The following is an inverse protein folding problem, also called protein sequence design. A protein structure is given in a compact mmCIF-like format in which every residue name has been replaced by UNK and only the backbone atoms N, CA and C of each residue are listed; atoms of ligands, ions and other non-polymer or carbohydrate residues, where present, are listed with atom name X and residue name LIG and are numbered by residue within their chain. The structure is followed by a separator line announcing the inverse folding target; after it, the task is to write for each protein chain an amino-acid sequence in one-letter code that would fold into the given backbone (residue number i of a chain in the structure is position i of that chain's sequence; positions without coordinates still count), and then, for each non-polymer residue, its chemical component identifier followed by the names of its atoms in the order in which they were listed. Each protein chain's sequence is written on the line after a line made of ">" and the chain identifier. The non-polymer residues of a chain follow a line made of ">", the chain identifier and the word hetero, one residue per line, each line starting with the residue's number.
data_IF_996832787839
#
_entry.id   IF_996832787839
#
_cell.length_a   1.000
_cell.length_b   1.000
_cell.length_c   1.000
_cell.angle_alpha   90.00
_cell.angle_beta   90.00
_cell.angle_gamma   90.00
#
_symmetry.space_group_name_H-M   'P 1'
#
loop_
_entity.id
_entity.type
_entity.pdbx_description
1 polymer ?
#
# COMPACT_ATOMS: atom_id res chain seq x y z
N UNK A 1 -13.61 12.27 -5.29
CA UNK A 1 -12.08 13.14 -4.56
C UNK A 1 -11.39 13.21 -6.25
N UNK A 2 -10.52 13.96 -6.18
CA UNK A 2 -9.46 13.57 -7.44
C UNK A 2 -8.43 13.00 -6.79
N UNK A 3 -7.48 12.33 -7.51
CA UNK A 3 -6.27 11.59 -6.72
C UNK A 3 -5.25 12.60 -6.73
N UNK A 4 -5.34 13.74 -7.52
CA UNK A 4 -3.98 14.77 -7.44
C UNK A 4 -4.68 15.46 -6.19
N UNK A 5 -5.61 15.71 -5.23
CA UNK A 5 -5.65 16.19 -4.24
C UNK A 5 -5.12 15.73 -2.89
N UNK A 6 -4.60 14.52 -2.87
CA UNK A 6 -4.03 13.67 -2.08
C UNK A 6 -2.46 13.76 -2.25
N UNK A 7 -2.00 14.01 -0.45
CA UNK A 7 -0.89 13.33 -0.13
C UNK A 7 -0.24 11.65 -0.80
N UNK A 8 0.33 11.78 -1.68
CA UNK A 8 0.98 10.34 -2.41
C UNK A 8 2.06 9.51 -2.11
N UNK A 9 2.91 10.52 -1.52
CA UNK A 9 4.51 10.10 -0.82
C UNK A 9 4.93 10.36 0.26
N UNK A 10 5.01 9.24 1.22
CA UNK A 10 4.98 9.35 2.78
C UNK A 10 6.42 8.77 2.93
N UNK A 11 6.99 8.83 1.69
CA UNK A 11 8.27 7.87 1.51
C UNK A 11 9.85 8.59 1.46
N UNK A 12 9.48 9.85 1.16
CA UNK A 12 10.69 10.84 0.40
C UNK A 12 11.54 11.52 1.63
N UNK A 13 10.47 10.91 2.93
CA UNK A 13 11.88 11.88 4.10
C UNK A 13 12.80 10.30 4.38
N UNK A 14 12.97 9.17 3.94
CA UNK A 14 13.36 7.63 4.19
C UNK A 14 14.07 6.98 3.38
N UNK A 15 14.45 7.92 2.76
CA UNK A 15 15.41 7.17 1.02
C UNK A 15 16.39 7.02 1.85
N UNK A 16 16.32 5.22 1.35
CA UNK A 16 17.54 4.18 1.26
C UNK A 16 16.73 3.34 2.74
N UNK A 17 15.52 3.91 3.13
CA UNK A 17 15.15 2.53 3.99
C UNK A 17 14.60 1.86 2.97
N UNK A 18 13.29 0.87 3.38
CA UNK A 18 12.35 0.04 2.53
C UNK A 18 10.92 0.81 1.80
N UNK A 19 10.70 0.76 0.97
CA UNK A 19 9.59 1.44 0.53
C UNK A 19 8.14 0.51 0.48
N UNK A 20 6.90 0.61 0.76
CA UNK A 20 5.81 0.05 0.80
C UNK A 20 4.88 0.97 -0.34
N UNK A 21 4.85 0.32 -1.65
CA UNK A 21 3.95 1.05 -2.27
C UNK A 21 2.36 0.57 -2.67
N UNK A 22 1.11 1.34 -2.56
CA UNK A 22 0.23 0.44 -2.98
C UNK A 22 -0.15 1.37 -4.56
N UNK A 23 -0.47 0.24 -5.70
CA UNK A 23 -0.23 0.94 -6.75
C UNK A 23 -2.04 0.67 -7.47
N UNK A 24 -2.21 1.72 -8.00
CA UNK A 24 -3.54 1.72 -8.58
C UNK A 24 -3.67 1.82 -10.33
N UNK A 25 -4.75 1.37 -10.75
CA UNK A 25 -4.92 1.65 -12.56
C UNK A 25 -6.42 1.30 -12.21
N UNK A 26 -7.01 1.96 -13.49
CA UNK A 26 -8.58 1.55 -13.91
C UNK A 26 -8.42 0.34 -14.65
N UNK A 27 -9.26 -0.69 -14.71
CA UNK A 27 -9.73 -2.02 -14.88
C UNK A 27 -9.13 -2.21 -16.60
N UNK A 28 -9.46 -1.05 -16.87
CA UNK A 28 -9.42 -1.13 -18.57
C UNK A 28 -7.57 -1.26 -19.14
N UNK A 29 -7.04 -0.51 -17.73
CA UNK A 29 -5.34 -0.08 -18.19
C UNK A 29 -5.15 -1.74 -17.94
N UNK A 30 -3.94 -2.08 -18.37
CA UNK A 30 -3.34 -3.38 -18.34
C UNK A 30 -1.91 -2.97 -17.42
N UNK A 31 -2.41 -3.13 -15.98
CA UNK A 31 -0.66 -3.44 -14.89
C UNK A 31 0.40 -3.67 -15.86
N UNK A 32 1.66 -2.33 -16.00
CA UNK A 32 2.87 -2.76 -16.92
C UNK A 32 4.09 -2.10 -15.91
N UNK A 33 5.31 -2.56 -15.29
CA UNK A 33 6.00 -1.96 -15.13
C UNK A 33 6.86 -1.46 -16.23
N UNK A 34 7.84 -0.91 -16.06
CA UNK A 34 8.79 0.03 -16.74
C UNK A 34 10.32 -0.75 -16.81
N UNK A 35 10.44 -1.94 -17.59
CA UNK A 35 11.60 -2.33 -18.13
C UNK A 35 12.13 -1.92 -18.97
N UNK A 36 13.07 -1.83 -18.86
CA UNK A 36 14.34 -0.69 -19.76
C UNK A 36 15.64 -2.16 -19.83
N UNK A 37 16.11 -2.76 -21.36
CA UNK A 37 16.53 -3.33 -21.75
C UNK A 37 18.21 -2.10 -22.07
N UNK A 38 19.32 -2.69 -20.87
CA UNK A 38 20.53 -1.98 -20.98
C UNK A 38 21.40 -2.69 -21.92
N UNK A 39 21.56 -3.94 -21.79
CA UNK A 39 22.33 -4.83 -22.75
C UNK A 39 21.43 -5.69 -23.25
N UNK A 40 21.90 -6.78 -24.63
CA UNK A 40 21.56 -7.55 -24.93
C UNK A 40 21.06 -9.42 -24.33
N UNK A 41 19.02 -8.85 -24.20
CA UNK A 41 18.84 -9.82 -23.34
C UNK A 41 19.12 -9.50 -21.92
N UNK A 42 19.46 -8.61 -21.48
CA UNK A 42 19.04 -7.86 -20.21
C UNK A 42 18.44 -6.74 -19.58
N UNK A 43 17.71 -6.83 -18.52
CA UNK A 43 17.17 -5.50 -18.38
C UNK A 43 17.05 -5.26 -17.42
N UNK A 44 16.90 -4.25 -16.73
CA UNK A 44 16.19 -3.18 -15.39
C UNK A 44 14.99 -3.03 -15.03
N UNK A 45 14.22 -3.17 -14.35
CA UNK A 45 13.38 -2.22 -13.77
C UNK A 45 13.65 -0.70 -13.10
N UNK A 46 12.46 -0.24 -13.91
CA UNK A 46 12.61 1.60 -13.70
C UNK A 46 11.42 1.70 -13.49
N UNK A 47 12.01 2.54 -11.84
CA UNK A 47 10.78 2.77 -10.95
C UNK A 47 9.55 3.53 -11.77
N UNK A 48 8.33 3.35 -11.66
CA UNK A 48 7.38 4.32 -12.15
C UNK A 48 7.66 5.56 -11.23
N UNK A 49 6.93 6.37 -12.17
CA UNK A 49 6.67 7.97 -12.12
C UNK A 49 5.03 7.99 -11.73
N UNK A 50 4.47 8.88 -11.10
CA UNK A 50 3.30 9.15 -10.80
C UNK A 50 2.34 9.30 -11.74
N UNK A 51 1.82 8.87 -12.38
CA UNK A 51 0.31 8.53 -13.52
C UNK A 51 1.09 8.12 -14.84
N UNK A 52 2.55 7.75 -14.63
CA UNK A 52 2.93 7.03 -15.86
C UNK A 52 2.58 5.93 -16.51
N UNK A 53 2.39 5.80 -17.58
CA UNK A 53 1.31 4.46 -17.95
C UNK A 53 -0.38 4.40 -17.76
N UNK A 54 -0.80 5.42 -16.76
CA UNK A 54 -1.67 5.86 -16.36
C UNK A 54 -1.90 5.10 -14.87
N UNK A 55 -0.87 4.59 -14.50
CA UNK A 55 -0.73 4.11 -13.18
C UNK A 55 -0.18 4.93 -11.74
N UNK A 56 -0.95 5.30 -10.70
CA UNK A 56 -1.19 5.68 -9.40
C UNK A 56 -0.18 4.73 -8.57
N UNK A 57 0.65 5.21 -7.74
CA UNK A 57 0.79 4.68 -6.76
C UNK A 57 0.40 5.50 -5.29
N UNK A 58 0.58 5.57 -3.97
CA UNK A 58 0.55 6.20 -3.09
C UNK A 58 1.85 4.87 -2.00
N UNK A 59 2.94 5.61 -1.64
CA UNK A 59 3.82 5.22 -1.12
C UNK A 59 4.08 5.86 0.20
N UNK A 60 4.18 4.68 0.81
CA UNK A 60 4.67 5.01 2.40
C UNK A 60 6.40 3.76 2.94
N UNK A 61 6.87 4.65 4.01
CA UNK A 61 8.03 4.37 4.74
C UNK A 61 7.61 2.98 5.42
N UNK A 62 8.45 2.11 4.92
CA UNK A 62 7.99 -0.04 5.31
C UNK A 62 7.70 0.49 7.52
N UNK A 63 8.54 1.20 8.32
CA UNK A 63 8.31 1.49 9.52
C UNK A 63 6.58 1.76 9.79
N UNK A 64 6.06 2.76 9.23
CA UNK A 64 4.73 3.50 9.23
C UNK A 64 3.75 2.14 8.92
N UNK A 65 4.12 1.64 7.68
CA UNK A 65 3.33 0.18 7.16
C UNK A 65 3.26 -1.09 8.38
N UNK A 66 4.47 -1.29 9.06
CA UNK A 66 5.02 -2.32 10.00
C UNK A 66 3.88 -1.72 11.23
N UNK A 67 3.99 -0.54 11.55
CA UNK A 67 2.46 -0.04 12.70
C UNK A 67 1.23 0.44 12.44
N UNK A 68 1.37 -0.18 11.26
CA UNK A 68 -0.45 0.08 10.83
C UNK A 68 -0.71 -1.59 10.98
N UNK A 69 0.20 -2.57 10.44
CA UNK A 69 -0.01 -3.97 10.45
C UNK A 69 -0.31 -4.87 12.23
N UNK A 70 0.47 -4.00 12.52
CA UNK A 70 0.57 -4.14 14.36
C UNK A 70 -0.36 -3.97 14.70
N UNK A 71 -1.15 -2.98 14.72
CA UNK A 71 -2.51 -1.96 15.09
C UNK A 71 -3.79 -3.42 14.36
N UNK A 72 -3.33 -3.16 13.37
CA UNK A 72 -4.72 -4.33 13.30
C UNK A 72 -4.41 -5.87 13.71
N UNK A 73 -3.20 -6.22 13.84
CA UNK A 73 -2.83 -7.55 14.60
C UNK A 73 -3.22 -7.51 16.25
N UNK A 74 -2.94 -6.67 16.56
CA UNK A 74 -3.36 -6.57 18.07
C UNK A 74 -4.71 -6.03 18.33
N UNK A 75 -4.88 -5.58 17.97
CA UNK A 75 -6.26 -4.89 17.88
C UNK A 75 -7.92 -5.52 17.67
N UNK A 76 -7.78 -6.77 16.55
CA UNK A 76 -8.69 -7.06 15.91
C UNK A 76 -9.36 -8.44 16.67
N UNK A 77 -7.51 -9.36 17.15
CA UNK A 77 -7.42 -9.93 17.84
C UNK A 77 -7.53 -11.91 16.88
N UNK A 78 -7.89 -11.43 15.47
CA UNK A 78 -8.41 -12.16 14.94
C UNK A 78 -7.14 -12.44 13.93
N UNK A 79 -6.23 -13.20 13.73
CA UNK A 79 -5.04 -13.08 12.94
C UNK A 79 -5.74 -14.15 11.71
N UNK A 80 -6.37 -14.92 11.83
CA UNK A 80 -7.77 -15.58 10.98
C UNK A 80 -8.47 -14.65 10.00
N UNK A 81 -8.80 -13.49 10.54
CA UNK A 81 -9.39 -12.68 10.20
C UNK A 81 -9.12 -11.15 9.08
N UNK A 82 -7.41 -11.26 8.85
CA UNK A 82 -6.83 -10.64 8.41
C UNK A 82 -7.05 -10.60 6.74
N UNK A 83 -6.96 -9.77 5.68
CA UNK A 83 -6.64 -9.45 4.50
C UNK A 83 -5.22 -10.82 4.35
N UNK A 84 -5.00 -11.83 3.29
CA UNK A 84 -4.38 -12.15 2.54
C UNK A 84 -2.83 -11.64 2.41
N UNK A 85 -3.00 -10.60 2.18
CA UNK A 85 -1.90 -9.33 1.54
C UNK A 85 -1.03 -8.93 3.15
N UNK A 86 -2.09 -8.68 4.07
CA UNK A 86 -1.22 -8.70 5.74
C UNK A 86 -0.66 -9.87 5.63
N UNK A 87 -1.54 -10.82 5.74
CA UNK A 87 -1.20 -12.40 6.09
C UNK A 87 0.42 -12.50 5.61
N UNK A 88 0.35 -12.50 4.26
CA UNK A 88 1.55 -12.75 3.21
C UNK A 88 2.96 -11.77 3.32
N UNK A 89 2.36 -10.36 4.03
CA UNK A 89 3.66 -9.58 4.17
C UNK A 89 4.30 -10.35 6.01
N UNK A 90 3.24 -10.39 6.96
CA UNK A 90 3.21 -10.78 8.18
C UNK A 90 4.02 -11.65 8.45
N UNK A 91 3.93 -13.19 7.32
CA UNK A 91 4.51 -14.40 7.84
C UNK A 91 5.57 -14.70 7.14
N UNK A 92 6.38 -13.63 6.01
CA UNK A 92 7.72 -13.56 5.99
C UNK A 92 7.64 -14.39 4.47
N UNK A 93 6.38 -14.72 3.86
CA UNK A 93 6.79 -15.44 2.31
C UNK A 93 6.27 -13.82 1.53
N UNK A 94 7.00 -13.51 0.49
CA UNK A 94 6.59 -13.40 -0.65
C UNK A 94 7.08 -11.60 -0.61
N UNK A 95 7.65 -11.16 -0.71
CA UNK A 95 7.79 -9.41 -1.34
C UNK A 95 8.93 -9.66 -1.70
N UNK A 96 9.57 -10.14 -2.80
CA UNK A 96 10.95 -10.11 -3.41
C UNK A 96 10.61 -9.65 -4.85
N UNK A 97 10.03 -8.68 -5.36
CA UNK A 97 9.76 -7.87 -6.41
C UNK A 97 8.61 -8.78 -6.93
N UNK A 98 7.78 -7.59 -7.41
CA UNK A 98 6.26 -7.42 -7.50
C UNK A 98 5.96 -9.11 -8.67
N UNK A 99 7.09 -9.27 -9.40
CA UNK A 99 7.28 -10.48 -10.56
C UNK A 99 6.52 -11.32 -9.76
N UNK A 100 7.13 -11.90 -8.44
CA UNK A 100 7.15 -13.07 -7.31
C UNK A 100 5.77 -13.14 -6.76
N UNK A 101 5.02 -11.85 -6.65
CA UNK A 101 3.64 -11.29 -6.20
C UNK A 101 3.30 -10.52 -6.19
N UNK A 102 2.03 -10.28 -7.16
CA UNK A 102 1.31 -9.04 -7.09
C UNK A 102 -0.46 -9.53 -6.06
N UNK A 103 0.01 -8.84 -5.39
CA UNK A 103 -1.04 -8.91 -4.06
C UNK A 103 -2.23 -8.04 -4.58
N UNK A 104 -3.06 -7.86 -5.56
CA UNK A 104 -4.14 -7.55 -6.14
C UNK A 104 -5.18 -7.74 -4.85
N UNK A 105 -5.19 -6.42 -4.14
CA UNK A 105 -6.22 -6.36 -3.05
C UNK A 105 -7.14 -7.01 -3.45
N UNK A 106 -8.08 -7.57 -3.15
CA UNK A 106 -9.55 -7.49 -3.66
C UNK A 106 -10.69 -6.96 -3.11
N UNK A 107 -12.11 -6.51 -3.52
CA UNK A 107 -12.55 -5.67 -3.57
C UNK A 107 -12.87 -5.44 -1.74
N UNK A 108 -13.55 -6.93 -1.23
CA UNK A 108 -13.90 -6.92 0.15
C UNK A 108 -12.41 -6.99 0.89
N UNK A 109 -11.49 -7.27 0.63
CA UNK A 109 -10.20 -6.74 1.27
C UNK A 109 -10.02 -5.41 1.77
N UNK A 110 -10.31 -4.40 0.60
CA UNK A 110 -10.54 -2.89 0.25
C UNK A 110 -11.64 -2.41 1.51
N UNK A 111 -12.79 -3.07 1.24
CA UNK A 111 -13.95 -2.71 2.18
C UNK A 111 -13.80 -2.85 3.05
N UNK A 112 -12.84 -4.20 3.48
CA UNK A 112 -12.64 -3.82 5.08
C UNK A 112 -11.44 -3.67 5.66
N UNK A 113 -10.49 -2.86 5.25
CA UNK A 113 -9.68 -1.90 5.49
C UNK A 113 -10.44 -0.60 5.29
N UNK A 114 -11.17 -0.39 4.74
CA UNK A 114 -11.67 1.10 4.84
C UNK A 114 -12.94 1.03 5.94
N UNK A 115 -13.34 -0.15 6.58
CA UNK A 115 -13.83 0.30 7.41
C UNK A 115 -13.35 0.02 8.70
N UNK A 116 -12.09 -0.42 8.54
CA UNK A 116 -11.11 -0.67 9.71
C UNK A 116 -10.36 0.55 10.29
N UNK A 117 -9.88 1.30 9.59
CA UNK A 117 -8.51 2.14 10.15
C UNK A 117 -9.44 3.07 10.75
N UNK A 118 -10.88 4.06 10.24
CA UNK A 118 -11.20 4.76 11.26
C UNK A 118 -11.06 4.50 12.99
N UNK A 119 -11.69 2.99 13.06
CA UNK A 119 -11.65 2.29 14.02
C UNK A 119 -10.36 2.62 15.05
N UNK A 120 -9.33 1.82 14.06
CA UNK A 120 -8.00 1.98 14.64
C UNK A 120 -7.53 3.19 15.09
N UNK A 121 -7.66 4.61 14.51
CA UNK A 121 -7.15 5.68 14.21
C UNK A 121 -7.76 6.26 15.48
N UNK A 122 -8.72 5.97 15.75
CA UNK A 122 -9.85 6.55 17.06
C UNK A 122 -9.42 6.26 18.36
N UNK A 123 -8.92 4.63 18.61
CA UNK A 123 -8.27 3.87 19.46
C UNK A 123 -6.90 4.41 19.71
N UNK A 124 -6.38 4.28 19.14
CA UNK A 124 -5.27 5.14 18.89
C UNK A 124 -4.28 6.47 19.48
N UNK A 125 -5.59 6.88 19.03
CA UNK A 125 -5.28 8.51 20.06
C UNK A 125 -6.01 8.17 21.83
N UNK A 126 -6.58 7.40 22.01
CA UNK A 126 -6.53 6.92 23.44
C UNK A 126 -5.97 6.13 24.10
N UNK A 127 -4.80 5.72 23.35
CA UNK A 127 -3.53 4.78 23.43
C UNK A 127 -2.34 5.66 23.35
N UNK A 128 -1.54 6.10 24.22
CA UNK A 128 -0.26 6.87 23.46
C UNK A 128 0.65 6.08 23.80
N UNK A 129 1.15 4.72 23.45
CA UNK A 129 2.32 4.60 23.12
C UNK A 129 3.34 4.72 22.14
N UNK A 130 4.74 4.62 22.51
CA UNK A 130 5.74 5.12 22.10
C UNK A 130 5.82 4.40 20.40
N UNK A 131 4.74 4.89 19.79
CA UNK A 131 4.64 3.94 18.25
C UNK A 131 5.05 4.89 17.03
N UNK A 132 5.52 4.63 15.66
CA UNK A 132 6.07 5.58 14.55
C UNK A 132 4.70 5.96 14.07
N UNK A 133 3.26 5.76 14.76
CA UNK A 133 2.05 6.14 13.82
C UNK A 133 2.32 7.46 13.40
N UNK A 134 1.74 7.62 12.24
CA UNK A 134 1.84 8.55 11.55
C UNK A 134 0.26 9.02 10.43
N UNK A 135 -0.62 9.70 11.76
CA UNK A 135 -1.82 9.91 11.51
C UNK A 135 -2.01 10.05 9.89
N UNK A 136 -0.83 11.55 9.61
CA UNK A 136 -1.70 12.24 8.16
C UNK A 136 -1.63 11.03 6.90
N UNK A 137 -0.37 10.32 7.07
CA UNK A 137 -0.24 9.43 6.01
C UNK A 137 -1.35 8.18 6.53
N UNK A 138 -2.58 7.85 7.60
CA UNK A 138 -2.96 6.46 7.28
C UNK A 138 -4.59 7.22 7.04
N UNK A 139 -4.39 8.73 7.39
CA UNK A 139 -5.96 9.18 6.59
C UNK A 139 -5.90 8.94 5.26
N UNK A 140 -4.49 9.55 4.97
CA UNK A 140 -4.68 9.85 2.91
C UNK A 140 -4.55 8.64 2.33
N UNK A 141 -3.80 7.25 3.54
CA UNK A 141 -4.20 6.23 2.60
C UNK A 141 -5.81 5.81 3.27
N UNK A 142 -6.45 6.14 4.17
CA UNK A 142 -7.94 5.60 3.62
C UNK A 142 -8.47 6.49 2.58
N UNK A 143 -8.34 7.54 2.90
CA UNK A 143 -9.34 8.43 1.31
C UNK A 143 -8.58 7.98 -0.24
N UNK A 144 -6.81 7.30 -0.06
CA UNK A 144 -6.90 6.52 -1.19
C UNK A 144 -7.31 5.12 -1.66
N UNK A 145 -7.49 4.75 -0.40
CA UNK A 145 -8.62 3.28 -1.20
C UNK A 145 -9.67 3.60 -0.90
N UNK A 146 -10.72 4.69 -0.14
CA UNK A 146 -11.84 5.36 -0.56
C UNK A 146 -11.81 5.71 -2.16
N UNK A 147 -10.74 6.65 -2.70
CA UNK A 147 -10.96 6.47 -4.14
C UNK A 147 -11.07 5.81 -4.95
N UNK A 148 -9.95 4.60 -4.86
CA UNK A 148 -10.11 3.50 -5.48
C UNK A 148 -11.31 2.99 -5.36
N UNK A 149 -11.86 2.43 -4.19
CA UNK A 149 -13.11 1.72 -4.25
C UNK A 149 -14.39 2.78 -5.20
N UNK A 150 -13.92 3.89 -5.38
CA UNK A 150 -15.45 4.66 -5.73
C UNK A 150 -15.30 5.02 -7.06
N UNK A 151 -14.26 4.25 -7.95
CA UNK A 151 -13.59 4.29 -9.30
C UNK A 151 -13.84 3.27 -9.76
N UNK A 152 -14.15 1.98 -8.71
CA UNK A 152 -13.39 0.66 -9.15
C UNK A 152 -12.10 0.17 -9.72
N UNK A 153 -11.21 0.95 -9.54
CA UNK A 153 -10.07 0.39 -9.67
C UNK A 153 -9.61 -0.98 -9.22
N UNK A 154 -8.26 -1.08 -9.76
CA UNK A 154 -7.56 -1.85 -9.49
C UNK A 154 -6.11 -1.65 -8.15
N UNK A 155 -6.35 -2.75 -7.29
CA UNK A 155 -5.49 -1.73 -6.43
C UNK A 155 -4.16 -3.30 -5.86
N UNK A 156 -2.91 -2.95 -6.16
CA UNK A 156 -1.60 -3.51 -5.93
C UNK A 156 -1.05 -3.00 -4.78
N UNK A 157 -0.20 -4.06 -3.51
CA UNK A 157 0.47 -3.63 -2.90
C UNK A 157 2.10 -3.72 -3.03
N UNK A 158 3.15 -3.47 -2.74
CA UNK A 158 4.39 -4.18 -2.89
C UNK A 158 5.53 -3.34 -1.76
N UNK A 159 6.62 -4.17 -1.90
CA UNK A 159 8.00 -3.78 -1.34
C UNK A 159 8.73 -3.48 -2.39
N UNK A 160 9.51 -2.04 -2.53
CA UNK A 160 10.29 -1.47 -3.47
C UNK A 160 11.94 -1.36 -2.53
#
# INVERSE_FOLDING_TARGET
>A
MKIDSLNLDYYSGFLGEKEIRFYTNSQEVVFKKNIKEYEKDKYCEIQLEQGENNIYFFSLWEGYFDSFVRELIVRKKEYQELPNFIKNWYECKGWRDIESIEDLITENELEWLISLVPEINEQHKQNLQESVWDYDCINDLLEFFIFIKNNSWELRICEE
#
